data_IF_961038951856
#
_entry.id   IF_961038951856
#
_cell.length_a   1.000
_cell.length_b   1.000
_cell.length_c   1.000
_cell.angle_alpha   90.00
_cell.angle_beta   90.00
_cell.angle_gamma   90.00
#
_symmetry.space_group_name_H-M   'P 1'
#
loop_
_entity.id
_entity.type
_entity.pdbx_description
1 polymer ?
#
# COMPACT_ATOMS: atom_id res chain seq x y z
N UNK A 1 54.26 10.73 62.61
CA UNK A 1 53.58 9.85 61.57
C UNK A 1 52.67 10.90 60.52
N UNK A 2 53.22 11.24 59.75
CA UNK A 2 51.96 12.14 59.27
C UNK A 2 52.20 11.71 57.99
N UNK A 3 51.51 11.04 57.40
CA UNK A 3 50.73 10.81 55.48
C UNK A 3 51.91 11.10 54.48
N UNK A 4 52.24 9.56 53.89
CA UNK A 4 52.41 9.47 52.70
C UNK A 4 52.05 9.42 51.55
N UNK A 5 50.85 10.36 51.70
CA UNK A 5 49.90 11.14 50.40
C UNK A 5 50.05 12.05 50.01
N UNK A 6 51.13 12.96 50.05
CA UNK A 6 51.21 14.11 49.31
C UNK A 6 52.18 14.15 48.52
N UNK A 7 52.87 13.41 48.61
CA UNK A 7 54.31 12.94 47.45
C UNK A 7 54.14 12.96 46.26
N UNK A 8 53.18 12.06 45.63
CA UNK A 8 52.44 11.88 44.45
C UNK A 8 51.62 12.52 43.82
N UNK A 9 51.10 13.62 44.75
CA UNK A 9 50.50 15.18 44.03
C UNK A 9 51.36 16.02 43.60
N UNK A 10 52.81 16.23 44.24
CA UNK A 10 53.57 17.52 43.78
C UNK A 10 54.26 17.70 42.48
N UNK A 11 54.34 15.72 42.13
CA UNK A 11 55.27 15.35 41.22
C UNK A 11 54.29 16.00 39.83
N UNK A 12 53.03 15.41 40.08
CA UNK A 12 51.35 15.83 38.61
C UNK A 12 51.54 17.07 38.44
N UNK A 13 51.90 18.37 39.45
CA UNK A 13 51.65 19.71 38.54
C UNK A 13 52.84 20.46 38.07
N UNK A 14 53.89 19.39 38.01
CA UNK A 14 54.89 20.53 37.46
C UNK A 14 55.10 19.92 35.73
N UNK A 15 54.06 19.25 35.12
CA UNK A 15 54.01 18.90 33.89
C UNK A 15 53.27 20.02 33.14
N UNK A 16 52.18 20.60 33.26
CA UNK A 16 51.35 21.15 32.37
C UNK A 16 51.38 22.37 32.65
N UNK A 17 52.70 23.35 32.92
CA UNK A 17 53.22 24.64 32.48
C UNK A 17 53.88 24.60 31.57
N UNK A 18 54.66 23.94 30.72
CA UNK A 18 55.63 24.16 30.00
C UNK A 18 55.00 23.51 28.17
N UNK A 19 54.19 23.77 27.44
CA UNK A 19 54.09 23.31 26.25
C UNK A 19 52.62 24.64 25.82
N UNK A 20 53.48 26.08 25.59
CA UNK A 20 53.03 27.47 24.92
C UNK A 20 54.15 27.23 24.13
N UNK A 21 54.18 27.89 22.61
CA UNK A 21 55.03 28.01 21.74
C UNK A 21 55.94 26.96 20.60
N UNK A 22 55.22 26.53 20.04
CA UNK A 22 55.89 26.37 18.72
C UNK A 22 55.29 26.18 17.47
N UNK A 23 54.84 27.65 16.69
CA UNK A 23 54.99 27.61 15.55
C UNK A 23 55.55 26.64 14.43
N UNK A 24 55.20 25.74 13.62
CA UNK A 24 55.26 25.29 12.24
C UNK A 24 54.47 24.32 11.54
N UNK A 25 53.86 24.61 10.46
CA UNK A 25 53.71 23.97 9.35
C UNK A 25 53.20 22.31 9.51
N UNK A 26 52.34 21.71 8.96
CA UNK A 26 52.34 20.83 7.51
C UNK A 26 51.86 21.19 6.34
N UNK A 27 53.11 21.02 5.85
CA UNK A 27 53.20 21.07 3.84
C UNK A 27 51.30 20.64 3.35
N UNK A 28 51.10 21.59 3.29
CA UNK A 28 49.62 21.34 2.01
C UNK A 28 50.68 20.65 0.92
N UNK A 29 50.74 19.03 0.55
CA UNK A 29 50.55 18.52 -0.49
C UNK A 29 49.63 19.12 -2.12
N UNK A 30 50.94 19.41 -2.40
CA UNK A 30 49.92 20.23 -3.60
C UNK A 30 49.50 18.92 -4.42
N UNK A 31 48.43 18.42 -4.66
CA UNK A 31 48.25 17.30 -5.11
C UNK A 31 47.64 18.02 -6.46
N UNK A 32 47.99 17.89 -7.77
CA UNK A 32 47.48 18.60 -8.73
C UNK A 32 46.40 17.89 -9.04
N UNK A 33 44.96 17.43 -8.08
CA UNK A 33 43.64 17.28 -8.61
C UNK A 33 42.98 17.98 -9.79
N UNK A 34 43.68 18.06 -11.08
CA UNK A 34 42.48 18.23 -12.25
C UNK A 34 41.43 17.48 -12.24
N UNK A 35 40.85 17.89 -11.32
CA UNK A 35 38.72 17.59 -10.94
C UNK A 35 38.62 18.19 -12.23
N UNK A 36 37.65 18.03 -12.81
CA UNK A 36 37.20 18.94 -13.70
C UNK A 36 35.89 19.79 -12.67
N UNK A 37 35.57 21.07 -13.01
CA UNK A 37 34.70 21.74 -11.46
C UNK A 37 33.48 21.08 -11.81
N UNK A 38 33.15 20.61 -10.37
CA UNK A 38 31.78 19.77 -10.15
C UNK A 38 30.93 21.12 -10.76
N UNK A 39 30.05 20.87 -12.29
CA UNK A 39 29.27 21.81 -12.53
C UNK A 39 28.28 21.53 -11.74
N UNK A 40 28.19 22.77 -10.51
CA UNK A 40 26.81 22.77 -9.88
C UNK A 40 25.85 23.06 -10.67
N UNK A 41 25.24 22.03 -11.17
CA UNK A 41 23.89 21.73 -11.66
C UNK A 41 22.68 22.92 -10.91
N UNK A 42 22.55 24.60 -11.71
CA UNK A 42 21.62 25.50 -10.95
C UNK A 42 20.49 24.40 -10.26
N UNK A 43 20.00 25.02 -9.26
CA UNK A 43 18.30 24.91 -9.50
C UNK A 43 17.82 24.94 -10.35
N UNK A 44 17.86 24.31 -11.00
CA UNK A 44 16.56 24.21 -11.98
C UNK A 44 15.31 23.87 -10.82
N UNK A 45 14.33 25.07 -10.94
CA UNK A 45 12.96 24.72 -10.49
C UNK A 45 12.75 23.42 -10.72
N UNK A 46 12.21 23.10 -9.57
CA UNK A 46 11.31 21.63 -10.07
C UNK A 46 10.36 22.18 -10.51
N UNK A 47 10.17 22.47 -11.85
CA UNK A 47 9.44 22.02 -12.97
C UNK A 47 8.88 20.60 -12.04
N UNK A 48 7.60 20.77 -11.85
CA UNK A 48 6.77 19.84 -11.53
C UNK A 48 6.42 18.68 -12.96
N UNK A 49 8.07 17.81 -12.54
CA UNK A 49 7.49 16.82 -13.84
C UNK A 49 6.38 16.01 -13.44
N UNK A 50 5.02 16.49 -13.15
CA UNK A 50 3.86 16.19 -13.83
C UNK A 50 4.39 14.70 -14.45
N UNK A 51 3.69 13.85 -13.47
CA UNK A 51 4.39 12.22 -14.01
C UNK A 51 3.72 12.25 -15.98
N UNK A 52 5.01 12.28 -16.36
CA UNK A 52 4.68 12.31 -18.50
C UNK A 52 3.78 11.28 -18.58
N UNK A 53 2.62 10.60 -17.73
CA UNK A 53 2.17 9.10 -18.42
C UNK A 53 2.62 9.07 -19.60
N UNK A 54 3.38 8.20 -20.15
CA UNK A 54 3.90 7.92 -21.49
C UNK A 54 2.75 7.71 -22.14
N UNK A 55 1.94 8.43 -22.68
CA UNK A 55 0.43 7.99 -23.14
C UNK A 55 0.84 6.93 -24.70
N UNK A 56 1.49 6.37 -24.91
CA UNK A 56 2.06 5.60 -25.99
C UNK A 56 1.47 4.24 -26.01
N UNK A 57 1.22 3.79 -24.94
CA UNK A 57 0.64 2.42 -24.89
C UNK A 57 -0.66 2.86 -24.29
N UNK A 58 -1.73 3.42 -23.79
CA UNK A 58 -3.32 3.60 -23.76
C UNK A 58 -4.32 3.97 -24.92
N UNK A 59 -5.25 3.57 -24.80
CA UNK A 59 -5.52 4.39 -26.44
C UNK A 59 -6.92 4.97 -25.59
N UNK A 60 -6.82 5.02 -24.69
CA UNK A 60 -8.07 6.36 -24.05
C UNK A 60 -7.24 7.01 -22.61
N UNK A 61 -7.84 7.79 -21.98
CA UNK A 61 -7.23 8.71 -21.09
C UNK A 61 -7.09 7.97 -19.45
N UNK A 62 -6.24 8.46 -19.03
CA UNK A 62 -6.38 7.54 -17.36
C UNK A 62 -7.28 7.68 -16.51
N UNK A 63 -7.74 7.08 -15.81
CA UNK A 63 -8.87 7.39 -15.13
C UNK A 63 -8.66 7.47 -13.24
N UNK A 64 -9.21 8.28 -12.79
CA UNK A 64 -8.84 8.34 -11.38
C UNK A 64 -9.89 7.99 -10.85
N UNK A 65 -9.87 7.08 -9.42
CA UNK A 65 -10.32 6.24 -8.78
C UNK A 65 -10.81 6.91 -7.07
N UNK A 66 -11.53 6.82 -6.71
CA UNK A 66 -11.64 7.05 -5.35
C UNK A 66 -11.94 5.58 -4.29
N UNK A 67 -11.27 5.02 -3.27
CA UNK A 67 -11.80 4.31 -2.94
C UNK A 67 -13.13 3.84 -2.20
N UNK A 68 -14.04 4.67 -1.99
CA UNK A 68 -15.44 4.31 -1.66
C UNK A 68 -16.23 5.01 -3.22
N UNK A 69 -15.59 5.15 -4.18
CA UNK A 69 -16.67 4.98 -5.33
C UNK A 69 -16.03 4.17 -6.41
N UNK A 70 -16.60 3.73 -7.32
CA UNK A 70 -17.41 2.95 -8.36
C UNK A 70 -17.11 3.93 -9.70
N UNK A 71 -16.99 3.57 -10.94
CA UNK A 71 -16.81 4.68 -12.36
C UNK A 71 -17.57 3.66 -12.97
N UNK A 72 -18.69 4.34 -14.19
CA UNK A 72 -18.86 3.40 -15.18
C UNK A 72 -18.44 3.66 -16.38
N UNK A 73 -17.52 3.10 -17.12
CA UNK A 73 -17.37 3.17 -18.25
C UNK A 73 -17.65 2.33 -19.19
N UNK A 74 -18.39 3.12 -20.18
CA UNK A 74 -18.60 3.03 -21.90
C UNK A 74 -17.77 2.44 -22.76
N UNK A 75 -17.94 1.31 -23.39
CA UNK A 75 -17.34 0.80 -24.51
C UNK A 75 -17.63 0.85 -25.87
N UNK A 76 -17.18 1.58 -27.00
CA UNK A 76 -17.22 1.77 -28.33
C UNK A 76 -17.80 0.33 -29.13
N UNK A 77 -17.10 -1.08 -28.58
CA UNK A 77 -17.35 -1.86 -28.96
C UNK A 77 -17.26 -3.62 -27.98
N UNK A 78 -18.34 -4.30 -28.56
CA UNK A 78 -18.72 -4.95 -26.94
C UNK A 78 -17.64 -5.78 -26.92
N UNK A 79 -17.31 -6.64 -25.18
CA UNK A 79 -15.99 -6.72 -24.80
C UNK A 79 -16.21 -8.56 -24.91
N UNK A 80 -15.24 -8.46 -25.57
CA UNK A 80 -14.96 -10.56 -25.17
C UNK A 80 -13.64 -10.39 -23.94
N UNK A 81 -13.26 -9.93 -23.63
CA UNK A 81 -12.27 -10.51 -23.02
C UNK A 81 -12.21 -9.10 -22.03
N UNK A 82 -11.78 -8.94 -20.63
CA UNK A 82 -10.82 -7.91 -19.80
C UNK A 82 -9.64 -8.38 -19.23
N UNK A 83 -8.66 -7.88 -19.34
CA UNK A 83 -7.43 -8.36 -18.74
C UNK A 83 -6.87 -6.76 -17.74
N UNK A 84 -7.11 -7.46 -16.36
CA UNK A 84 -6.51 -6.57 -15.12
C UNK A 84 -5.10 -6.57 -14.97
N UNK A 85 -4.17 -5.60 -14.80
CA UNK A 85 -2.65 -5.90 -14.63
C UNK A 85 -3.07 -5.95 -13.23
N UNK A 86 -3.11 -5.16 -12.34
CA UNK A 86 -2.87 -5.71 -10.59
C UNK A 86 -4.65 -5.42 -10.70
N UNK A 87 -4.94 -6.97 -9.97
CA UNK A 87 -6.87 -6.88 -9.06
C UNK A 87 -6.53 -6.58 -7.72
N UNK A 88 -5.62 -6.14 -6.98
CA UNK A 88 -5.42 -6.00 -5.78
C UNK A 88 -5.68 -4.56 -5.54
N UNK A 89 -5.74 -3.76 -6.77
CA UNK A 89 -5.85 -2.37 -6.74
C UNK A 89 -7.31 -1.99 -7.47
N UNK A 90 -7.65 -2.56 -8.85
CA UNK A 90 -8.76 -2.62 -9.36
C UNK A 90 -9.72 -3.32 -9.58
N UNK A 91 -11.08 -3.99 -9.41
CA UNK A 91 -11.69 -5.11 -9.78
C UNK A 91 -12.93 -4.29 -10.70
N UNK A 92 -13.17 -5.18 -11.70
CA UNK A 92 -13.60 -5.10 -13.08
C UNK A 92 -14.93 -5.91 -13.33
N UNK A 93 -16.50 -5.44 -13.37
CA UNK A 93 -17.30 -6.23 -13.48
C UNK A 93 -17.87 -5.90 -15.27
N UNK A 94 -18.45 -6.34 -15.53
CA UNK A 94 -18.81 -6.59 -16.71
C UNK A 94 -20.86 -6.32 -16.59
N UNK A 95 -21.21 -5.03 -16.28
CA UNK A 95 -22.53 -5.11 -16.48
C UNK A 95 -23.45 -5.49 -17.97
N UNK A 96 -22.81 -4.95 -19.18
CA UNK A 96 -23.21 -5.43 -20.11
C UNK A 96 -21.89 -5.54 -21.05
N UNK A 97 -22.06 -6.30 -22.15
CA UNK A 97 -21.02 -5.94 -23.36
C UNK A 97 -20.02 -4.96 -23.73
N UNK A 98 -21.00 -4.24 -23.63
CA UNK A 98 -20.45 -2.47 -23.84
C UNK A 98 -20.23 -1.60 -22.13
N UNK A 99 -20.64 -1.88 -20.88
CA UNK A 99 -20.86 -1.48 -20.17
C UNK A 99 -20.03 -2.29 -18.54
N UNK A 100 -18.99 -1.19 -18.18
CA UNK A 100 -17.95 -2.23 -17.34
C UNK A 100 -17.95 -0.99 -16.01
N UNK A 101 -18.38 -1.89 -14.96
CA UNK A 101 -18.42 -1.01 -13.89
C UNK A 101 -16.94 -1.49 -13.14
N UNK A 102 -16.28 -0.22 -12.90
CA UNK A 102 -14.70 -0.18 -12.53
C UNK A 102 -14.86 0.19 -10.74
N UNK A 103 -14.12 -0.80 -10.02
CA UNK A 103 -14.52 -0.76 -8.13
C UNK A 103 -12.98 -0.97 -7.86
N UNK A 104 -12.59 0.31 -7.03
CA UNK A 104 -11.39 0.64 -6.72
C UNK A 104 -11.30 -0.74 -5.64
N UNK A 105 -9.92 -1.43 -5.23
CA UNK A 105 -9.92 -2.10 -3.85
C UNK A 105 -9.24 -1.85 -3.45
N UNK A 106 -8.00 -1.11 -3.82
CA UNK A 106 -7.01 -0.42 -2.52
C UNK A 106 -5.56 0.85 -3.32
N UNK A 107 -5.83 1.68 -2.53
CA UNK A 107 -4.56 2.59 -3.13
C UNK A 107 -3.42 2.06 -4.41
N UNK A 108 -3.40 2.85 -5.00
CA UNK A 108 -2.08 2.08 -6.22
C UNK A 108 -2.30 2.83 -7.36
N UNK A 109 -1.55 2.05 -8.40
CA UNK A 109 -1.81 2.73 -9.37
C UNK A 109 -1.96 0.80 -10.71
N UNK A 110 -2.96 0.81 -11.82
CA UNK A 110 -2.68 -0.29 -12.55
C UNK A 110 -3.16 -0.04 -14.21
N UNK A 111 -3.78 -1.20 -14.59
CA UNK A 111 -4.36 -0.74 -15.54
C UNK A 111 -5.23 -1.78 -16.36
N UNK A 112 -6.06 -1.77 -17.15
CA UNK A 112 -6.55 -2.81 -17.93
C UNK A 112 -6.83 -2.49 -19.42
N UNK A 113 -7.26 -3.66 -19.89
CA UNK A 113 -7.10 -3.71 -21.13
C UNK A 113 -8.33 -4.53 -21.34
N UNK A 114 -9.46 -4.46 -22.51
CA UNK A 114 -10.80 -4.73 -23.00
C UNK A 114 -10.37 -5.33 -24.75
N UNK A 115 -10.33 -6.44 -24.78
CA UNK A 115 -10.15 -6.94 -25.91
C UNK A 115 -11.90 -7.53 -26.73
N UNK A 116 -11.80 -7.26 -27.94
CA UNK A 116 -13.47 -7.88 -28.79
C UNK A 116 -12.76 -8.96 -28.78
N UNK A 117 -14.00 -9.66 -29.69
CA UNK A 117 -14.07 -11.46 -29.95
C UNK A 117 -13.06 -11.67 -31.00
N UNK A 118 -12.38 -10.82 -31.56
CA UNK A 118 -10.91 -10.79 -32.87
C UNK A 118 -9.98 -10.81 -31.95
N UNK A 119 -10.12 -10.49 -30.73
CA UNK A 119 -8.68 -9.92 -30.49
C UNK A 119 -7.80 -8.28 -30.48
N UNK A 120 -8.98 -7.76 -30.60
CA UNK A 120 -8.49 -6.38 -31.19
C UNK A 120 -8.45 -5.52 -30.04
N UNK A 121 -7.68 -4.54 -29.34
CA UNK A 121 -8.10 -3.65 -28.30
C UNK A 121 -8.89 -2.77 -28.63
N UNK A 122 -9.98 -2.70 -27.78
CA UNK A 122 -11.19 -2.35 -27.78
C UNK A 122 -10.89 -0.93 -26.62
N UNK A 123 -10.12 -0.85 -25.61
CA UNK A 123 -9.81 -0.06 -25.02
C UNK A 123 -8.64 -0.69 -23.90
N UNK A 124 -7.61 0.33 -23.75
CA UNK A 124 -6.74 0.29 -22.77
C UNK A 124 -6.44 1.83 -22.23
N UNK A 125 -6.85 1.28 -20.56
CA UNK A 125 -6.17 2.45 -19.43
C UNK A 125 -5.87 2.55 -18.49
N UNK A 126 -4.93 3.44 -18.14
CA UNK A 126 -4.00 3.54 -16.74
C UNK A 126 -5.74 4.02 -15.92
N UNK A 127 -5.54 3.02 -14.65
CA UNK A 127 -6.46 3.55 -13.38
C UNK A 127 -5.43 3.88 -12.25
N UNK A 128 -5.64 4.86 -11.64
CA UNK A 128 -5.32 5.60 -10.51
C UNK A 128 -6.24 5.82 -9.23
N UNK A 129 -5.92 4.52 -8.56
CA UNK A 129 -6.65 4.85 -6.95
C UNK A 129 -6.23 5.51 -6.08
N UNK A 130 -6.65 6.93 -5.92
CA UNK A 130 -6.10 8.12 -4.81
C UNK A 130 -6.57 7.37 -3.38
N UNK A 131 -5.63 7.49 -2.56
CA UNK A 131 -5.69 7.69 -1.00
C UNK A 131 -6.74 8.48 -0.72
N UNK A 132 -7.49 7.92 0.31
CA UNK A 132 -8.64 8.38 0.62
C UNK A 132 -8.23 9.71 1.24
N UNK A 133 -9.23 10.46 0.61
CA UNK A 133 -7.96 12.30 1.36
C UNK A 133 -9.24 12.77 2.24
N UNK A 134 -10.51 12.79 1.92
CA UNK A 134 -11.68 13.48 2.51
C UNK A 134 -12.65 12.82 3.63
N UNK A 135 -12.69 12.72 4.57
CA UNK A 135 -13.42 12.10 5.56
C UNK A 135 -12.66 10.98 5.86
N UNK A 136 -11.44 10.72 5.67
CA UNK A 136 -10.83 10.09 6.53
C UNK A 136 -9.65 10.24 7.33
N UNK A 137 -9.14 9.50 8.53
CA UNK A 137 -8.16 9.30 9.06
C UNK A 137 -7.21 8.46 9.15
N UNK A 138 -6.01 8.41 9.50
CA UNK A 138 -4.94 7.38 9.35
C UNK A 138 -4.10 7.43 11.29
N UNK A 139 -4.79 6.49 11.55
CA UNK A 139 -3.64 6.62 13.06
C UNK A 139 -2.47 5.52 12.64
N UNK A 140 -1.48 6.36 13.33
CA UNK A 140 0.10 5.08 13.56
C UNK A 140 0.31 4.69 14.75
N UNK A 141 0.56 3.09 14.45
CA UNK A 141 0.99 3.41 16.44
C UNK A 141 1.91 2.92 16.33
N UNK A 142 3.01 3.56 17.31
CA UNK A 142 3.98 2.87 17.29
C UNK A 142 4.22 1.16 18.42
N UNK A 143 4.74 0.64 17.47
CA UNK A 143 4.61 -0.86 17.91
C UNK A 143 6.22 -1.03 18.85
N UNK A 144 6.04 -1.29 19.94
CA UNK A 144 7.51 -1.13 20.98
C UNK A 144 8.72 -2.50 20.81
N UNK A 145 7.63 -3.50 20.67
CA UNK A 145 8.08 -4.66 20.47
C UNK A 145 8.20 -5.60 18.71
N UNK A 146 9.03 -6.07 18.26
CA UNK A 146 9.27 -6.60 17.37
C UNK A 146 8.61 -8.09 16.81
N UNK A 147 7.95 -8.50 18.42
CA UNK A 147 7.05 -9.86 18.28
C UNK A 147 6.07 -10.13 18.61
N UNK A 148 5.38 -8.60 18.18
CA UNK A 148 3.80 -8.60 18.69
C UNK A 148 3.48 -9.29 16.91
N UNK A 149 3.16 -10.36 16.60
CA UNK A 149 2.23 -10.70 15.30
C UNK A 149 1.33 -10.02 15.20
N UNK A 150 0.39 -9.55 15.92
CA UNK A 150 -1.07 -8.64 15.57
C UNK A 150 -0.41 -6.86 16.16
N UNK A 151 0.94 -6.77 16.08
CA UNK A 151 1.13 -5.11 15.67
C UNK A 151 0.45 -4.42 14.57
N UNK A 152 -0.42 -4.12 14.23
CA UNK A 152 -1.05 -3.16 12.70
C UNK A 152 -0.54 -1.80 13.23
N UNK A 153 0.66 -1.40 12.48
CA UNK A 153 1.01 0.07 12.58
C UNK A 153 0.90 1.41 11.99
N UNK A 154 -0.59 0.71 11.27
CA UNK A 154 -1.81 1.69 10.50
C UNK A 154 -2.83 1.24 10.27
N UNK A 155 -3.35 1.95 10.54
CA UNK A 155 -5.26 2.17 10.37
C UNK A 155 -5.77 3.15 9.95
N UNK A 156 -6.26 2.84 8.45
CA UNK A 156 -7.63 3.89 8.51
C UNK A 156 -8.61 3.62 8.80
N UNK A 157 -9.18 4.77 8.96
CA UNK A 157 -10.83 4.86 9.45
C UNK A 157 -11.52 5.85 8.13
N UNK A 158 -12.96 5.38 8.05
CA UNK A 158 -13.68 6.54 7.08
C UNK A 158 -14.84 7.16 8.53
N UNK A 159 -15.05 8.55 8.19
CA UNK A 159 -15.82 9.22 9.57
C UNK A 159 -16.41 10.64 8.78
N UNK A 160 -17.38 9.94 8.11
CA UNK A 160 -18.18 11.19 7.63
C UNK A 160 -19.37 11.75 8.86
N UNK A 161 -19.97 10.54 9.81
CA UNK A 161 -20.46 11.17 11.30
C UNK A 161 -19.46 10.31 12.37
N UNK A 162 -19.68 8.87 12.05
CA UNK A 162 -18.67 7.92 13.11
C UNK A 162 -17.89 7.63 12.44
N UNK A 163 -16.52 7.19 13.00
CA UNK A 163 -15.22 6.53 12.45
C UNK A 163 -15.69 4.87 12.28
N UNK A 164 -15.51 4.51 11.28
CA UNK A 164 -15.44 3.23 10.64
C UNK A 164 -14.04 2.73 10.46
N UNK A 165 -13.37 1.71 11.31
CA UNK A 165 -12.21 1.26 10.42
C UNK A 165 -12.10 0.16 9.01
N UNK A 166 -11.39 0.62 7.93
CA UNK A 166 -11.74 0.20 6.61
C UNK A 166 -10.06 -0.42 6.56
N UNK A 167 -10.34 -1.42 6.21
CA UNK A 167 -9.07 -2.66 6.09
C UNK A 167 -8.48 -2.05 4.27
N UNK A 168 -7.69 -1.37 4.45
CA UNK A 168 -7.04 -1.42 2.63
C UNK A 168 -6.09 -2.46 2.24
N UNK A 169 -7.05 -3.20 1.81
CA UNK A 169 -6.43 -4.62 1.00
C UNK A 169 -4.84 -4.94 1.52
N UNK A 170 -4.59 -5.50 2.12
CA UNK A 170 -3.66 -6.72 2.75
C UNK A 170 -4.29 -7.51 3.20
N UNK A 171 -4.54 -9.09 2.90
CA UNK A 171 -5.16 -9.96 3.70
C UNK A 171 -6.70 -10.09 3.86
N UNK A 172 -7.30 -11.42 2.87
CA UNK A 172 -8.49 -11.97 2.97
C UNK A 172 -8.31 -12.29 4.30
N UNK A 173 -8.87 -12.09 6.04
CA UNK A 173 -9.16 -12.89 6.75
C UNK A 173 -10.65 -12.17 7.34
N UNK A 174 -11.45 -13.24 7.04
CA UNK A 174 -12.64 -13.44 7.70
C UNK A 174 -14.20 -12.67 8.32
N UNK A 175 -14.90 -12.60 7.80
CA UNK A 175 -16.05 -12.15 8.13
C UNK A 175 -16.30 -12.52 9.61
N UNK A 176 -16.66 -11.54 10.83
CA UNK A 176 -17.58 -12.03 11.25
C UNK A 176 -18.47 -10.74 11.23
N UNK A 177 -19.54 -10.97 10.67
CA UNK A 177 -20.58 -10.53 10.77
C UNK A 177 -21.57 -11.18 12.33
N UNK A 178 -21.67 -10.61 13.52
CA UNK A 178 -21.84 -11.21 14.59
C UNK A 178 -23.47 -10.22 14.13
N UNK A 179 -23.89 -10.22 13.28
CA UNK A 179 -25.97 -10.09 14.17
C UNK A 179 -26.20 -10.52 14.60
N UNK A 180 -26.42 -10.02 16.24
CA UNK A 180 -27.29 -10.24 16.87
C UNK A 180 -29.10 -9.92 16.56
N UNK A 181 -29.40 -10.93 16.49
CA UNK A 181 -30.85 -11.10 15.84
C UNK A 181 -31.81 -11.90 16.89
N UNK A 182 -31.67 -12.17 18.33
CA UNK A 182 -32.16 -13.30 18.82
C UNK A 182 -33.57 -13.31 19.17
N UNK A 183 -34.43 -12.82 17.91
CA UNK A 183 -35.89 -13.10 18.29
C UNK A 183 -36.07 -14.34 18.81
N UNK A 184 -37.06 -14.74 19.61
CA UNK A 184 -37.61 -16.31 19.71
C UNK A 184 -38.67 -16.37 18.75
N UNK A 185 -39.11 -17.56 18.40
CA UNK A 185 -40.36 -18.25 18.80
C UNK A 185 -40.23 -20.03 18.53
N UNK A 186 -40.83 -20.42 20.05
CA UNK A 186 -40.82 -22.21 20.27
C UNK A 186 -41.96 -22.30 19.07
N UNK A 187 -41.85 -23.74 18.42
CA UNK A 187 -43.14 -24.69 18.53
C UNK A 187 -42.62 -25.70 18.34
N UNK A 188 -42.50 -26.96 19.36
CA UNK A 188 -42.62 -28.38 18.97
C UNK A 188 -43.54 -28.92 18.62
N UNK A 189 -43.51 -30.14 18.42
CA UNK A 189 -44.13 -31.28 17.92
C UNK A 189 -43.64 -31.53 16.26
N UNK A 190 -43.29 -32.92 15.67
CA UNK A 190 -43.17 -34.41 16.30
C UNK A 190 -42.79 -35.20 15.65
N UNK A 191 -42.69 -36.77 16.31
CA UNK A 191 -41.80 -38.08 15.10
C UNK A 191 -42.57 -37.67 13.74
N UNK A 192 -41.63 -38.29 12.89
CA UNK A 192 -41.45 -39.83 12.83
C UNK A 192 -40.91 -40.28 11.63
N UNK A 193 -40.27 -41.36 11.71
CA UNK A 193 -39.82 -42.41 11.19
C UNK A 193 -38.85 -42.32 9.63
N UNK A 194 -37.48 -42.97 9.25
CA UNK A 194 -37.48 -44.29 8.59
C UNK A 194 -37.97 -44.14 7.42
N UNK A 195 -36.75 -44.38 6.54
CA UNK A 195 -36.52 -45.43 6.07
C UNK A 195 -35.35 -45.24 4.41
N UNK A 196 -34.19 -45.97 4.53
CA UNK A 196 -33.87 -46.35 3.03
C UNK A 196 -34.16 -46.31 1.82
N UNK A 197 -33.29 -45.95 0.58
CA UNK A 197 -34.33 -46.38 -0.99
C UNK A 197 -33.56 -47.83 -1.20
N UNK A 198 -34.55 -48.53 -1.82
CA UNK A 198 -34.70 -49.29 -2.84
C UNK A 198 -33.92 -49.41 -4.01
N UNK A 199 -32.28 -49.91 -4.36
CA UNK A 199 -32.33 -50.42 -5.78
C UNK A 199 -32.27 -51.58 -5.93
N UNK A 200 -32.62 -51.37 -7.41
CA UNK A 200 -33.35 -52.88 -8.30
C UNK A 200 -33.42 -51.91 -9.84
N UNK A 201 -32.39 -51.88 -10.43
CA UNK A 201 -31.97 -53.38 -11.42
C UNK A 201 -32.81 -53.56 -12.98
N UNK A 202 -32.44 -53.80 -14.04
CA UNK A 202 -33.43 -54.68 -15.11
C UNK A 202 -33.90 -53.47 -16.34
N UNK A 203 -34.25 -53.77 -17.25
CA UNK A 203 -32.75 -54.39 -18.51
C UNK A 203 -33.30 -54.11 -19.90
N UNK A 204 -32.50 -53.93 -20.67
CA UNK A 204 -32.77 -54.36 -22.59
C UNK A 204 -34.25 -53.88 -22.94
N UNK A 205 -34.10 -53.39 -24.17
CA UNK A 205 -34.09 -53.40 -25.41
C UNK A 205 -33.89 -52.33 -26.67
#
# INVERSE_FOLDING_TARGET
>A
MISSKYLKFALFSAIILLQSLSVSAPSFAQENDTRPPLDILPATTAQERGIVYDDQTHTHPAIKLTPDKSELVRLDRPAASIIVGNPNHLSILADTSQTLVLVARAPGATQFTVLDKNGAIVMQRHVIVASPKEKYMRVRRSCASSDDDNCQSTSVFYCPDMCHEIIMGSEEADSSAEALAEGGNTNADGADALASPPAEINDTE
#
